data_IF_256927966682
#
_entry.id   IF_256927966682
#
_cell.length_a   1.000
_cell.length_b   1.000
_cell.length_c   1.000
_cell.angle_alpha   90.00
_cell.angle_beta   90.00
_cell.angle_gamma   90.00
#
_symmetry.space_group_name_H-M   'P 1'
#
loop_
_entity.id
_entity.type
_entity.pdbx_description
1 polymer ?
#
# COMPACT_ATOMS: atom_id res chain seq x y z
N UNK A 1 -19.18 -21.55 11.81
CA UNK A 1 -19.56 -20.44 11.37
C UNK A 1 -18.82 -19.10 11.30
N UNK A 2 -18.18 -18.63 12.19
CA UNK A 2 -17.50 -17.43 11.99
C UNK A 2 -15.69 -17.93 11.56
N UNK A 3 -15.41 -19.20 11.27
CA UNK A 3 -14.28 -19.60 10.40
C UNK A 3 -14.34 -19.56 8.89
N UNK A 4 -15.38 -19.68 8.88
CA UNK A 4 -15.88 -20.03 7.60
C UNK A 4 -16.34 -17.98 6.69
N UNK A 5 -16.74 -17.43 7.70
CA UNK A 5 -16.85 -16.25 7.83
C UNK A 5 -15.32 -15.28 7.30
N UNK A 6 -14.81 -15.87 8.32
CA UNK A 6 -13.03 -14.80 8.25
C UNK A 6 -12.45 -15.74 6.74
N UNK A 7 -12.75 -16.90 6.40
CA UNK A 7 -12.07 -17.39 4.75
C UNK A 7 -12.49 -16.37 4.02
N UNK A 8 -14.08 -16.91 4.17
CA UNK A 8 -14.35 -15.60 2.77
C UNK A 8 -14.15 -14.41 2.43
N UNK A 9 -13.90 -13.47 4.11
CA UNK A 9 -13.62 -12.24 3.75
C UNK A 9 -11.91 -12.12 3.70
N UNK A 10 -11.16 -12.88 3.81
CA UNK A 10 -10.17 -13.05 3.77
C UNK A 10 -9.52 -13.12 2.07
N UNK A 11 -10.14 -13.83 1.36
CA UNK A 11 -10.52 -14.18 0.00
C UNK A 11 -10.81 -12.94 -0.46
N UNK A 12 -12.18 -12.53 0.05
CA UNK A 12 -12.59 -11.02 -0.61
C UNK A 12 -12.03 -10.24 -0.69
N UNK A 13 -10.57 -9.83 0.63
CA UNK A 13 -9.77 -8.76 0.67
C UNK A 13 -8.40 -8.88 -0.33
N UNK A 14 -7.91 -10.32 -0.48
CA UNK A 14 -7.18 -10.77 -1.42
C UNK A 14 -7.36 -9.88 -2.87
N UNK A 15 -8.75 -10.13 -3.20
CA UNK A 15 -8.90 -9.96 -4.61
C UNK A 15 -9.38 -8.78 -4.57
N UNK A 16 -9.36 -8.12 -3.95
CA UNK A 16 -9.31 -6.06 -3.76
C UNK A 16 -8.37 -5.58 -3.75
N UNK A 17 -7.36 -6.49 -3.31
CA UNK A 17 -5.76 -5.64 -2.96
C UNK A 17 -5.14 -6.40 -4.53
N UNK A 18 -5.44 -7.56 -4.89
CA UNK A 18 -4.90 -7.97 -6.40
C UNK A 18 -5.49 -6.30 -7.54
N UNK A 19 -6.67 -6.26 -7.10
CA UNK A 19 -7.25 -5.73 -8.03
C UNK A 19 -7.18 -3.95 -7.86
N UNK A 20 -7.24 -3.74 -6.72
CA UNK A 20 -6.14 -2.54 -6.20
C UNK A 20 -4.63 -2.70 -6.62
N UNK A 21 -3.65 -3.39 -6.61
CA UNK A 21 -2.27 -3.09 -7.05
C UNK A 21 -2.62 -3.10 -8.97
N UNK A 22 -3.62 -4.18 -9.74
CA UNK A 22 -3.26 -4.04 -10.66
C UNK A 22 -4.03 -2.42 -11.58
N UNK A 23 -4.74 -2.21 -10.94
CA UNK A 23 -5.18 -0.79 -11.43
C UNK A 23 -4.31 0.20 -11.16
N UNK A 24 -4.02 0.30 -9.90
CA UNK A 24 -2.38 1.21 -9.60
C UNK A 24 -1.26 0.73 -10.59
N UNK A 25 -0.46 -0.17 -10.89
CA UNK A 25 0.33 -0.38 -12.02
C UNK A 25 -0.17 0.08 -13.77
N UNK A 26 -1.43 -0.15 -13.89
CA UNK A 26 -2.13 0.18 -14.96
C UNK A 26 -1.87 1.93 -15.10
N UNK A 27 -2.21 2.65 -14.07
CA UNK A 27 -2.05 4.19 -13.72
C UNK A 27 -0.54 4.50 -14.08
N UNK A 28 0.61 3.96 -13.02
CA UNK A 28 1.84 4.14 -13.30
C UNK A 28 2.07 3.61 -14.38
N UNK A 29 2.04 2.79 -15.73
CA UNK A 29 2.49 2.77 -16.69
C UNK A 29 1.99 3.89 -17.72
N UNK A 30 0.77 4.18 -17.49
CA UNK A 30 -0.14 5.81 -18.20
C UNK A 30 0.44 6.51 -18.08
N UNK A 31 0.88 7.17 -16.63
CA UNK A 31 1.41 7.89 -16.27
C UNK A 31 3.19 8.23 -16.51
N UNK A 32 3.39 7.38 -16.56
CA UNK A 32 5.25 6.93 -17.46
C UNK A 32 5.54 7.55 -19.12
N UNK A 33 3.87 7.01 -19.57
CA UNK A 33 4.32 7.49 -20.80
C UNK A 33 3.51 8.63 -21.23
N UNK A 34 2.96 9.00 -20.37
CA UNK A 34 2.17 10.91 -20.81
C UNK A 34 3.42 11.96 -20.32
N UNK A 35 4.61 11.47 -18.97
CA UNK A 35 5.14 12.13 -18.37
C UNK A 35 6.36 12.26 -19.65
N UNK A 36 6.53 10.55 -20.22
CA UNK A 36 7.77 10.85 -21.48
C UNK A 36 7.62 11.57 -22.52
N UNK A 37 5.96 11.72 -23.05
CA UNK A 37 5.61 12.40 -24.02
C UNK A 37 5.73 13.97 -23.61
N UNK A 38 5.18 14.40 -22.85
CA UNK A 38 5.01 15.63 -22.05
C UNK A 38 6.70 16.45 -22.32
N UNK A 39 7.58 15.21 -21.45
CA UNK A 39 9.21 15.91 -21.68
C UNK A 39 9.85 15.84 -23.06
N UNK A 40 9.15 15.38 -23.91
CA UNK A 40 9.93 15.13 -25.14
C UNK A 40 9.15 16.39 -26.08
N UNK A 41 8.04 16.44 -25.90
CA UNK A 41 7.33 18.18 -26.39
C UNK A 41 8.10 18.83 -26.08
N UNK A 42 8.31 19.30 -24.55
CA UNK A 42 8.74 20.37 -23.50
C UNK A 42 10.20 20.60 -24.34
N UNK A 43 11.11 19.70 -25.08
CA UNK A 43 12.27 20.26 -25.64
C UNK A 43 12.05 21.37 -27.15
N UNK A 44 10.46 21.41 -27.17
CA UNK A 44 10.37 22.73 -27.90
C UNK A 44 10.85 24.22 -27.04
N UNK A 45 11.02 24.19 -26.37
CA UNK A 45 11.73 25.06 -25.13
C UNK A 45 12.92 25.61 -26.01
N UNK A 46 13.87 24.56 -25.70
CA UNK A 46 15.20 24.25 -26.47
C UNK A 46 15.44 25.52 -27.87
N UNK A 47 14.28 24.81 -28.62
CA UNK A 47 14.53 25.76 -29.88
C UNK A 47 14.16 27.22 -30.39
N UNK A 48 12.83 27.67 -29.04
CA UNK A 48 12.83 29.08 -28.98
C UNK A 48 14.30 29.60 -28.39
N UNK A 49 14.99 28.76 -27.04
CA UNK A 49 15.92 29.31 -27.11
C UNK A 49 17.27 29.53 -28.16
N UNK A 50 17.14 28.71 -29.15
CA UNK A 50 18.00 28.69 -30.53
C UNK A 50 17.77 30.16 -31.36
N UNK A 51 16.33 30.03 -31.60
CA UNK A 51 15.87 31.52 -32.47
C UNK A 51 15.86 32.67 -31.68
N UNK A 52 15.50 32.45 -30.34
CA UNK A 52 16.25 33.87 -29.72
C UNK A 52 17.60 34.21 -29.89
N UNK A 53 18.17 33.62 -30.04
CA UNK A 53 20.00 33.87 -30.29
C UNK A 53 20.54 33.96 -31.84
N UNK A 54 19.47 33.58 -32.26
CA UNK A 54 19.63 34.09 -33.95
C UNK A 54 18.59 35.50 -34.06
N UNK A 55 17.62 35.93 -33.37
CA UNK A 55 16.97 36.95 -33.55
C UNK A 55 18.18 38.22 -32.97
N UNK A 56 19.03 37.66 -32.00
CA UNK A 56 19.73 38.38 -31.05
C UNK A 56 21.06 38.75 -32.06
N UNK A 57 21.61 38.10 -32.80
CA UNK A 57 22.36 38.19 -33.73
C UNK A 57 21.99 39.33 -34.93
N UNK A 58 20.84 38.95 -35.41
CA UNK A 58 20.46 39.65 -36.38
C UNK A 58 19.66 40.98 -36.22
N UNK A 59 19.40 41.36 -34.78
CA UNK A 59 19.51 42.88 -34.16
C UNK A 59 20.84 43.44 -33.63
N UNK A 60 21.80 42.71 -33.27
CA UNK A 60 22.86 43.28 -33.14
C UNK A 60 23.49 43.81 -34.58
N UNK A 61 23.06 43.04 -35.78
CA UNK A 61 23.82 43.12 -37.23
C UNK A 61 23.13 44.66 -37.96
N UNK A 62 21.59 44.75 -37.69
CA UNK A 62 20.20 45.80 -37.71
C UNK A 62 21.19 47.04 -37.27
N UNK A 63 21.58 46.92 -35.87
CA UNK A 63 21.89 48.00 -34.80
C UNK A 63 23.07 48.60 -35.61
N UNK A 64 24.31 47.65 -35.99
CA UNK A 64 25.65 48.07 -37.05
C UNK A 64 25.41 49.12 -38.35
N UNK A 65 24.71 48.04 -38.63
CA UNK A 65 23.75 48.57 -39.96
C UNK A 65 23.26 49.96 -39.96
N UNK A 66 22.33 50.18 -38.99
CA UNK A 66 22.05 51.46 -38.33
C UNK A 66 23.18 52.65 -38.65
N UNK A 67 23.72 52.19 -37.46
CA UNK A 67 24.90 53.03 -37.09
C UNK A 67 26.18 53.15 -38.23
N UNK A 68 26.75 52.67 -39.25
CA UNK A 68 26.85 53.14 -40.70
C UNK A 68 25.91 53.95 -41.42
N UNK A 69 24.99 53.59 -41.42
CA UNK A 69 24.08 54.83 -42.42
C UNK A 69 23.74 56.22 -41.82
N UNK A 70 23.56 56.39 -40.33
CA UNK A 70 23.66 57.41 -39.41
C UNK A 70 25.15 58.39 -39.99
N UNK A 71 26.33 57.09 -39.62
CA UNK A 71 27.28 57.88 -40.03
C UNK A 71 27.44 58.80 -41.39
N UNK A 72 26.93 57.77 -42.72
CA UNK A 72 27.03 58.32 -44.13
C UNK A 72 26.33 59.31 -44.40
N UNK A 73 25.09 59.05 -43.74
CA UNK A 73 24.09 60.24 -43.75
C UNK A 73 24.65 61.33 -42.84
N UNK A 74 25.83 62.02 -42.05
CA UNK A 74 26.07 62.98 -41.26
C UNK A 74 27.41 63.35 -42.25
N UNK A 75 27.89 62.66 -43.10
CA UNK A 75 29.03 62.86 -44.20
C UNK A 75 28.23 63.54 -45.42
N UNK A 76 27.26 63.26 -45.69
CA UNK A 76 26.54 64.21 -46.92
C UNK A 76 25.98 65.32 -46.32
N UNK A 77 26.08 65.84 -45.23
CA UNK A 77 25.46 67.15 -44.77
C UNK A 77 24.27 67.43 -44.64
N UNK A 78 23.84 68.31 -45.38
CA UNK A 78 22.47 68.78 -45.32
C UNK A 78 21.37 68.01 -46.19
N UNK A 79 22.06 67.20 -47.18
CA UNK A 79 21.53 65.94 -48.39
C UNK A 79 20.97 64.84 -47.51
N UNK A 80 22.01 64.76 -46.25
CA UNK A 80 21.93 63.36 -45.76
C UNK A 80 20.71 63.06 -44.61
N UNK A 81 20.02 64.65 -44.18
CA UNK A 81 19.51 64.44 -42.97
C UNK A 81 18.28 64.35 -42.64
N UNK A 82 17.80 63.46 -43.61
CA UNK A 82 16.04 63.02 -43.90
C UNK A 82 16.68 60.96 -43.65
N UNK A 83 17.76 60.75 -44.13
CA UNK A 83 18.75 59.63 -43.83
C UNK A 83 19.12 59.19 -42.15
N UNK A 84 19.48 60.16 -41.97
CA UNK A 84 19.83 59.75 -40.24
C UNK A 84 19.01 59.81 -39.50
N UNK A 85 17.57 60.40 -39.60
CA UNK A 85 16.71 60.60 -38.64
C UNK A 85 16.44 59.14 -39.14
N UNK A 86 16.08 58.42 -40.28
CA UNK A 86 15.45 56.88 -40.35
C UNK A 86 16.68 56.00 -39.58
N UNK A 87 17.90 56.19 -39.86
CA UNK A 87 18.73 55.35 -39.33
C UNK A 87 18.77 55.46 -37.67
N UNK A 88 18.88 56.75 -37.31
CA UNK A 88 18.78 56.69 -35.79
C UNK A 88 17.40 55.99 -35.19
N UNK A 89 16.54 56.23 -36.03
CA UNK A 89 15.11 54.92 -35.46
C UNK A 89 15.14 53.87 -35.71
N UNK A 90 16.12 53.15 -36.77
CA UNK A 90 16.30 51.91 -36.75
C UNK A 90 16.93 51.38 -35.81
N UNK A 91 17.93 52.28 -35.39
CA UNK A 91 19.08 51.84 -34.40
C UNK A 91 17.95 51.99 -32.78
N UNK A 92 17.30 52.59 -32.91
CA UNK A 92 16.05 52.55 -31.45
C UNK A 92 15.22 50.52 -31.30
N UNK A 93 14.70 50.23 -33.00
CA UNK A 93 14.03 49.59 -32.73
C UNK A 93 14.87 48.11 -33.05
N UNK A 94 16.19 48.36 -33.40
CA UNK A 94 17.33 47.17 -32.99
C UNK A 94 17.30 47.21 -31.60
N UNK A 95 17.61 48.03 -30.75
CA UNK A 95 17.70 48.24 -29.08
C UNK A 95 16.64 47.66 -28.86
N UNK A 96 15.45 48.36 -29.19
CA UNK A 96 14.05 47.56 -28.73
C UNK A 96 14.12 46.41 -28.75
N UNK A 97 14.21 45.96 -29.98
CA UNK A 97 14.62 44.29 -30.02
C UNK A 97 15.16 43.34 -29.52
N UNK A 98 16.65 44.14 -29.08
CA UNK A 98 17.63 43.07 -28.49
C UNK A 98 16.52 42.78 -27.03
N UNK A 99 16.46 44.08 -26.27
CA UNK A 99 15.74 44.10 -25.07
C UNK A 99 14.41 42.64 -24.92
N UNK A 100 13.61 43.27 -25.92
CA UNK A 100 12.45 42.14 -25.66
C UNK A 100 12.98 40.19 -26.01
N UNK A 101 14.36 40.62 -26.62
CA UNK A 101 14.60 38.63 -27.24
C UNK A 101 15.44 38.72 -25.83
N UNK A 102 16.51 39.60 -25.09
CA UNK A 102 16.56 39.04 -23.75
C UNK A 102 15.39 38.76 -22.25
N UNK A 103 14.41 39.30 -22.73
CA UNK A 103 13.19 38.95 -21.51
C UNK A 103 12.95 37.63 -22.19
N UNK A 104 12.45 37.00 -23.39
CA UNK A 104 12.20 36.26 -24.09
C UNK A 104 13.14 35.00 -23.64
N UNK A 105 14.38 35.07 -23.53
CA UNK A 105 15.52 34.49 -23.11
C UNK A 105 15.27 33.87 -21.29
N UNK A 106 15.02 34.88 -20.72
CA UNK A 106 15.06 34.91 -19.29
C UNK A 106 13.45 33.88 -19.60
N UNK A 107 12.59 34.35 -19.63
CA UNK A 107 11.60 33.52 -19.76
C UNK A 107 11.71 31.86 -20.38
N UNK A 108 12.53 31.55 -21.04
CA UNK A 108 12.76 30.36 -21.73
C UNK A 108 13.64 29.16 -20.96
N UNK A 109 14.27 30.22 -19.69
CA UNK A 109 15.27 29.61 -19.08
C UNK A 109 14.70 29.32 -17.98
N UNK A 110 13.62 30.15 -17.21
CA UNK A 110 12.93 29.84 -16.00
C UNK A 110 11.65 28.27 -16.49
N UNK A 111 11.00 28.48 -17.63
CA UNK A 111 10.29 27.11 -17.96
C UNK A 111 11.17 26.28 -18.32
N UNK A 112 12.11 26.23 -18.80
CA UNK A 112 13.14 24.80 -18.81
C UNK A 112 13.92 24.26 -17.44
N UNK A 113 13.93 25.30 -16.74
CA UNK A 113 14.11 25.05 -15.08
C UNK A 113 12.90 24.59 -14.77
N UNK A 114 11.76 25.14 -15.21
CA UNK A 114 10.40 24.47 -13.98
C UNK A 114 10.35 23.19 -14.67
N UNK A 115 10.27 22.82 -16.01
CA UNK A 115 10.06 21.86 -16.77
C UNK A 115 11.13 20.33 -16.05
N UNK A 116 12.01 20.86 -15.76
CA UNK A 116 13.45 19.60 -15.29
C UNK A 116 12.96 19.66 -13.81
N UNK A 117 12.87 20.33 -12.90
CA UNK A 117 12.32 20.23 -11.75
C UNK A 117 10.88 19.41 -11.45
N UNK A 118 9.93 19.35 -12.44
CA UNK A 118 8.67 18.93 -12.82
C UNK A 118 9.02 17.41 -13.23
N UNK A 119 9.86 17.24 -14.13
CA UNK A 119 10.38 15.55 -14.79
C UNK A 119 11.00 14.87 -13.41
N UNK A 120 11.96 15.56 -12.28
CA UNK A 120 12.75 15.31 -11.82
C UNK A 120 11.53 14.56 -10.26
N UNK A 121 10.63 15.73 -9.64
CA UNK A 121 9.57 15.18 -9.01
C UNK A 121 8.72 13.85 -9.46
N UNK A 122 8.11 14.15 -10.98
CA UNK A 122 7.45 13.29 -11.33
C UNK A 122 8.26 11.66 -11.53
N UNK A 123 9.53 11.91 -11.90
CA UNK A 123 10.55 10.44 -11.42
C UNK A 123 10.01 10.06 -10.03
N UNK A 124 10.28 10.78 -9.64
CA UNK A 124 10.39 10.18 -7.72
C UNK A 124 9.06 9.79 -7.52
N UNK A 125 7.98 9.90 -7.90
CA UNK A 125 6.90 10.13 -7.53
C UNK A 125 6.48 8.39 -8.45
N UNK A 126 6.90 8.23 -9.93
CA UNK A 126 6.73 7.12 -10.27
C UNK A 126 7.84 5.97 -9.54
N UNK A 127 8.88 5.92 -9.12
CA UNK A 127 9.51 5.31 -8.42
C UNK A 127 9.27 5.29 -6.84
N UNK A 128 8.13 5.87 -6.65
CA UNK A 128 7.81 5.48 -5.07
C UNK A 128 6.44 4.61 -5.54
N UNK A 129 6.22 4.79 -6.39
CA UNK A 129 4.67 3.71 -6.99
C UNK A 129 5.15 2.29 -7.59
N UNK A 130 6.23 2.07 -8.08
CA UNK A 130 6.61 0.89 -8.67
C UNK A 130 7.55 0.12 -8.01
N UNK A 131 7.98 0.92 -7.05
CA UNK A 131 8.87 0.20 -5.44
C UNK A 131 7.79 0.03 -4.47
N UNK A 132 7.80 1.23 -3.69
CA UNK A 132 7.35 1.50 -2.59
C UNK A 132 5.92 0.82 -2.37
N UNK A 133 5.11 1.02 -3.49
CA UNK A 133 3.50 0.87 -3.34
C UNK A 133 3.10 -0.53 -3.69
N UNK A 134 3.91 -1.07 -4.78
CA UNK A 134 4.01 -2.13 -4.71
C UNK A 134 4.21 -2.72 -4.32
N UNK A 135 5.21 -2.80 -3.45
CA UNK A 135 5.50 -3.72 -2.04
C UNK A 135 4.83 -3.73 -0.97
N UNK A 136 4.31 -3.00 -0.70
CA UNK A 136 2.99 -2.80 -0.02
C UNK A 136 1.77 -3.69 -0.19
N UNK A 137 1.37 -3.15 -1.45
CA UNK A 137 -0.02 -4.27 -2.08
C UNK A 137 0.79 -5.75 -2.06
N UNK A 138 2.10 -6.27 -2.25
CA UNK A 138 2.38 -7.31 -2.11
C UNK A 138 2.18 -8.22 -0.68
N UNK A 139 2.91 -6.98 0.07
CA UNK A 139 2.90 -7.75 1.79
C UNK A 139 1.00 -7.64 2.16
N UNK A 140 0.30 -7.09 1.57
CA UNK A 140 -1.24 -6.80 1.79
C UNK A 140 -1.86 -8.47 1.59
N UNK A 141 -1.34 -8.68 0.08
CA UNK A 141 -1.54 -9.87 -0.26
C UNK A 141 -1.29 -11.27 0.98
N UNK A 142 -0.07 -10.86 1.28
CA UNK A 142 0.44 -11.83 2.41
C UNK A 142 -0.10 -11.74 3.52
N UNK A 143 -0.78 -10.82 3.90
CA UNK A 143 -1.02 -10.73 5.26
C UNK A 143 -2.80 -10.95 4.90
N UNK A 144 -3.42 -11.23 3.55
CA UNK A 144 -4.71 -11.80 3.57
C UNK A 144 -4.34 -13.48 3.34
N UNK A 145 -3.29 -13.96 2.47
CA UNK A 145 -3.09 -15.50 2.50
C UNK A 145 -2.73 -16.04 4.03
N UNK A 146 -2.17 -15.08 4.93
CA UNK A 146 -2.03 -15.69 6.53
C UNK A 146 -3.14 -15.88 7.32
N UNK A 147 -4.27 -14.46 7.06
CA UNK A 147 -5.52 -14.89 7.35
C UNK A 147 -6.43 -15.66 7.01
N UNK A 148 -6.20 -16.41 5.79
CA UNK A 148 -7.15 -17.37 5.66
C UNK A 148 -6.22 -18.28 5.98
N UNK A 149 -4.86 -18.67 6.09
CA UNK A 149 -4.70 -19.77 6.68
C UNK A 149 -4.39 -20.27 8.04
N UNK A 150 -4.67 -19.11 9.27
CA UNK A 150 -5.23 -19.03 10.61
C UNK A 150 -6.78 -19.29 10.39
N UNK A 151 -7.80 -18.58 9.76
CA UNK A 151 -8.89 -19.27 10.37
C UNK A 151 -8.99 -21.21 9.61
N UNK A 152 -8.35 -21.53 8.62
CA UNK A 152 -8.60 -22.72 8.45
C UNK A 152 -8.40 -23.39 9.60
N UNK A 153 -6.49 -23.14 10.18
CA UNK A 153 -6.11 -23.65 11.36
C UNK A 153 -7.35 -23.71 12.63
N UNK A 154 -7.91 -22.47 12.81
CA UNK A 154 -8.91 -22.05 13.63
C UNK A 154 -10.03 -23.33 13.95
N UNK A 155 -10.67 -23.79 12.54
CA UNK A 155 -11.52 -24.50 12.03
C UNK A 155 -11.65 -25.72 12.24
N UNK A 156 -10.14 -26.24 12.10
CA UNK A 156 -9.70 -27.63 12.69
C UNK A 156 -9.49 -27.79 14.06
N UNK A 157 -8.78 -26.84 14.71
CA UNK A 157 -9.08 -26.98 16.29
C UNK A 157 -10.53 -26.60 16.71
N UNK A 158 -11.00 -26.22 16.15
CA UNK A 158 -12.43 -26.14 16.93
C UNK A 158 -12.95 -27.16 16.40
N UNK A 159 -12.59 -28.28 15.04
CA UNK A 159 -12.90 -29.89 15.41
C UNK A 159 -12.84 -30.64 16.61
N UNK A 160 -11.45 -30.59 16.16
CA UNK A 160 -10.64 -31.23 17.45
C UNK A 160 -11.19 -30.96 18.97
N UNK A 161 -11.22 -30.01 19.56
CA UNK A 161 -11.77 -29.16 20.66
C UNK A 161 -12.99 -30.39 20.75
N UNK A 162 -14.30 -30.47 19.61
CA UNK A 162 -15.55 -30.95 19.86
C UNK A 162 -15.33 -32.15 20.37
N UNK A 163 -14.08 -32.76 19.19
CA UNK A 163 -14.07 -34.32 19.62
C UNK A 163 -13.76 -34.55 21.25
N UNK A 164 -12.59 -34.01 21.40
CA UNK A 164 -11.95 -34.68 22.81
C UNK A 164 -13.29 -33.68 23.74
N UNK A 165 -14.07 -32.95 23.70
CA UNK A 165 -14.94 -32.75 24.54
C UNK A 165 -16.32 -33.56 24.41
N UNK A 166 -16.80 -34.31 23.49
CA UNK A 166 -17.69 -35.56 23.37
C UNK A 166 -16.79 -36.74 24.20
N UNK A 167 -15.72 -37.21 23.86
CA UNK A 167 -14.79 -38.15 24.45
C UNK A 167 -14.42 -38.12 25.85
N UNK A 168 -14.43 -36.62 26.58
CA UNK A 168 -14.62 -36.38 27.81
C UNK A 168 -16.18 -36.26 28.51
N UNK A 169 -16.80 -36.19 27.86
CA UNK A 169 -18.38 -36.26 27.92
C UNK A 169 -18.51 -37.97 28.58
N UNK A 170 -18.26 -38.94 27.49
CA UNK A 170 -18.43 -40.44 27.63
C UNK A 170 -17.67 -40.69 28.90
N UNK A 171 -16.04 -40.02 29.30
CA UNK A 171 -15.77 -40.47 30.40
C UNK A 171 -16.29 -40.14 31.45
N UNK A 172 -17.12 -38.82 31.96
CA UNK A 172 -17.74 -39.01 32.44
C UNK A 172 -18.70 -39.33 33.00
N UNK A 173 -19.49 -40.20 31.85
CA UNK A 173 -20.46 -40.81 32.22
C UNK A 173 -20.10 -42.36 32.33
N UNK A 174 -19.18 -42.62 32.01
CA UNK A 174 -18.63 -44.11 32.85
C UNK A 174 -18.34 -43.72 33.92
N UNK A 175 -17.34 -42.91 34.29
CA UNK A 175 -17.16 -42.80 35.74
C UNK A 175 -18.70 -42.67 36.73
N UNK A 176 -19.31 -41.90 36.41
CA UNK A 176 -20.59 -41.84 37.22
C UNK A 176 -21.26 -43.06 37.23
N UNK A 177 -21.80 -43.58 36.20
CA UNK A 177 -22.12 -45.48 36.32
C UNK A 177 -20.77 -46.15 37.09
N UNK A 178 -19.68 -46.23 37.11
CA UNK A 178 -18.84 -46.76 38.22
C UNK A 178 -19.01 -46.70 39.81
N UNK A 179 -19.55 -44.85 39.96
CA UNK A 179 -19.66 -44.44 41.52
C UNK A 179 -21.27 -45.04 41.53
N UNK A 180 -22.01 -45.26 40.66
CA UNK A 180 -23.23 -45.74 41.14
C UNK A 180 -23.46 -47.45 40.93
N UNK A 181 -22.22 -48.34 40.91
CA UNK A 181 -21.99 -49.31 40.88
C UNK A 181 -21.00 -49.77 42.33
N UNK A 182 -20.30 -48.43 42.75
CA UNK A 182 -19.97 -48.73 44.14
C UNK A 182 -21.03 -48.92 45.11
N UNK A 183 -21.96 -47.53 44.90
CA UNK A 183 -22.77 -47.46 45.97
C UNK A 183 -23.60 -48.70 46.30
N UNK A 184 -24.02 -48.86 45.24
CA UNK A 184 -24.97 -50.26 44.74
C UNK A 184 -24.06 -51.26 46.10
N UNK A 185 -22.60 -51.65 45.79
CA UNK A 185 -21.38 -52.76 46.09
C UNK A 185 -21.87 -52.45 47.74
N UNK A 186 -21.32 -51.13 47.99
CA UNK A 186 -21.73 -50.53 49.66
C UNK A 186 -22.69 -51.10 50.13
N UNK A 187 -23.91 -50.59 49.78
CA UNK A 187 -24.85 -50.83 50.68
C UNK A 187 -25.23 -52.65 50.56
N UNK A 188 -25.17 -53.27 49.41
CA UNK A 188 -25.29 -54.95 49.84
C UNK A 188 -24.02 -55.17 50.78
N UNK A 189 -22.79 -55.05 50.67
CA UNK A 189 -21.92 -54.84 52.04
C UNK A 189 -22.21 -54.59 53.50
N UNK A 190 -23.06 -53.38 53.45
CA UNK A 190 -23.59 -53.01 54.67
C UNK A 190 -24.54 -54.43 55.28
N UNK A 191 -25.28 -54.58 54.09
CA UNK A 191 -26.34 -55.33 54.51
C UNK A 191 -26.03 -57.06 54.92
N UNK A 192 -24.75 -57.48 54.12
CA UNK A 192 -24.43 -58.48 54.17
C UNK A 192 -23.68 -58.54 55.47
N UNK A 193 -23.23 -57.31 56.02
CA UNK A 193 -22.59 -57.18 57.73
C UNK A 193 -23.35 -57.08 58.59
N UNK A 194 -24.87 -56.48 58.15
CA UNK A 194 -25.80 -56.49 59.40
C UNK A 194 -26.21 -58.09 59.51
N UNK A 195 -26.21 -59.09 58.41
CA UNK A 195 -27.11 -60.15 58.56
C UNK A 195 -25.75 -61.42 59.29
N UNK A 196 -24.88 -61.36 59.13
CA UNK A 196 -23.71 -61.95 59.86
C UNK A 196 -23.39 -61.27 61.17
N UNK A 197 -24.15 -60.40 61.99
CA UNK A 197 -24.08 -59.83 63.18
C UNK A 197 -25.42 -60.41 63.79
N UNK A 198 -26.79 -60.78 62.70
CA UNK A 198 -27.44 -61.27 63.54
C UNK A 198 -27.27 -62.59 63.53
N UNK A 199 -26.79 -63.48 62.52
CA UNK A 199 -26.91 -64.84 62.98
C UNK A 199 -25.19 -65.06 63.96
N UNK A 200 -24.66 -64.19 64.94
CA UNK A 200 -23.55 -64.33 65.16
C UNK A 200 -24.18 -64.15 66.89
N UNK A 201 -25.53 -63.10 66.73
CA UNK A 201 -26.12 -62.80 67.71
C UNK A 201 -26.73 -64.07 68.01
N UNK A 202 -27.56 -64.76 67.03
CA UNK A 202 -27.81 -65.77 67.46
C UNK A 202 -27.49 -67.16 67.97
N UNK A 203 -26.30 -67.58 67.21
CA UNK A 203 -25.28 -68.35 67.68
C UNK A 203 -24.56 -68.40 69.06
N UNK A 204 -24.46 -67.10 69.60
CA UNK A 204 -23.73 -66.64 71.03
C UNK A 204 -25.62 -67.33 71.59
N UNK A 205 -26.48 -66.69 71.85
CA UNK A 205 -27.57 -67.14 72.43
C UNK A 205 -27.79 -68.71 72.11
N UNK A 206 -27.78 -69.17 71.11
CA UNK A 206 -27.72 -71.04 71.04
C UNK A 206 -26.49 -71.69 72.00
N UNK A 207 -25.55 -71.08 72.34
CA UNK A 207 -24.15 -71.26 72.59
C UNK A 207 -24.57 -71.31 74.40
N UNK A 208 -24.84 -70.05 74.90
CA UNK A 208 -25.38 -69.65 76.33
C UNK A 208 -26.51 -70.81 76.69
N UNK A 209 -27.61 -70.69 75.86
CA UNK A 209 -28.38 -72.26 75.96
C UNK A 209 -27.78 -73.20 76.17
N UNK A 210 -26.74 -73.95 75.81
CA UNK A 210 -26.42 -74.84 75.53
C UNK A 210 -25.67 -75.35 76.75
N UNK A 211 -24.94 -74.10 77.31
CA UNK A 211 -24.32 -73.76 78.91
C UNK A 211 -24.83 -74.30 79.90
N UNK A 212 -26.34 -73.50 79.57
CA UNK A 212 -27.15 -73.44 80.60
C UNK A 212 -27.76 -74.83 81.24
N UNK A 213 -27.65 -75.62 79.95
CA UNK A 213 -28.50 -77.94 79.72
C UNK A 213 -27.64 -78.50 80.49
N UNK A 214 -26.19 -77.77 80.87
CA UNK A 214 -25.07 -78.98 81.23
C UNK A 214 -25.09 -78.98 82.73
#
# INVERSE_FOLDING_TARGET
KKANEITARAMETQTNVENAQRNAMEIFYRSKDSLKNAIEKSKVVDQISVLSDSIMQITAQTNLLALNASIEAARAGEAGRGFSVVADEISKLADASKKTVGEIQNITMKVSEAVNNLSMHANELLRFMSVDVNSDYNTLIEVAKKYNDDAIFIADMVTDFSATSQELLASISEVTAGIDAIAIAGQEGAEGTSDIANRNSSISMHASQILTQV
#
